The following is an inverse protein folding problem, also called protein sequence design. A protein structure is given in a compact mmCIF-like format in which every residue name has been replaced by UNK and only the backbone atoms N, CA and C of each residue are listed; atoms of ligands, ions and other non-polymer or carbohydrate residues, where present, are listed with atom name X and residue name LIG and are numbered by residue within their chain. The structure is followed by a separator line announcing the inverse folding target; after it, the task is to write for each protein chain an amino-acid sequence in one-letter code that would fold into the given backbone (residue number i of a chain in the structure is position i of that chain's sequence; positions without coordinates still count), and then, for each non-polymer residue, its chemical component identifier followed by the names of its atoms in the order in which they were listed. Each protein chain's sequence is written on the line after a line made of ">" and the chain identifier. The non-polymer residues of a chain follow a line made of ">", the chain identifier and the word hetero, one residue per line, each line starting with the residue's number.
data_IF_185024594290
#
_entry.id   IF_185024594290
#
_cell.length_a   1.000
_cell.length_b   1.000
_cell.length_c   1.000
_cell.angle_alpha   90.00
_cell.angle_beta   90.00
_cell.angle_gamma   90.00
#
_symmetry.space_group_name_H-M   'P 1'
#
loop_
_entity.id
_entity.type
_entity.pdbx_description
1 polymer ?
#
# COMPACT_ATOMS: atom_id res chain seq x y z
N UNK A 1 5.03 -79.79 47.68
CA UNK A 1 5.41 -78.94 47.38
C UNK A 1 4.69 -77.97 46.58
N UNK A 2 4.45 -76.55 47.08
CA UNK A 2 3.10 -75.52 46.20
C UNK A 2 4.35 -74.80 45.51
N UNK A 3 3.65 -74.56 43.94
CA UNK A 3 5.07 -73.95 43.36
C UNK A 3 3.79 -72.34 43.34
N UNK A 4 4.14 -71.26 43.82
CA UNK A 4 3.46 -70.31 43.64
C UNK A 4 3.67 -69.54 41.91
N UNK A 5 2.76 -69.03 41.22
CA UNK A 5 3.30 -68.54 40.35
C UNK A 5 2.60 -66.78 40.78
N UNK A 6 3.95 -65.65 40.69
CA UNK A 6 4.15 -64.63 40.44
C UNK A 6 3.20 -64.06 39.45
N UNK A 7 2.04 -63.24 38.85
CA UNK A 7 1.62 -62.45 38.21
C UNK A 7 2.33 -61.56 38.38
N UNK A 8 2.73 -60.69 37.14
CA UNK A 8 3.47 -59.29 37.33
C UNK A 8 2.59 -58.71 36.39
N UNK A 9 1.22 -58.24 36.79
CA UNK A 9 0.64 -57.02 36.34
C UNK A 9 1.82 -55.45 35.92
N UNK A 10 1.78 -55.40 34.21
CA UNK A 10 2.54 -54.30 33.66
C UNK A 10 1.24 -53.08 33.63
N UNK A 11 1.28 -52.37 34.29
CA UNK A 11 0.32 -50.98 34.41
C UNK A 11 1.37 -49.97 32.99
N UNK A 12 0.67 -50.36 32.25
CA UNK A 12 1.45 -49.51 30.94
C UNK A 12 0.67 -48.01 30.96
N UNK A 13 0.90 -47.14 31.34
CA UNK A 13 0.94 -45.75 31.61
C UNK A 13 0.33 -45.24 30.12
N UNK A 14 -0.03 -45.02 29.71
CA UNK A 14 -0.16 -44.46 28.06
C UNK A 14 -0.68 -42.77 28.38
N UNK A 15 0.95 -42.05 28.40
CA UNK A 15 1.00 -41.02 28.53
C UNK A 15 0.44 -40.29 27.37
N UNK A 16 -0.84 -39.85 27.37
CA UNK A 16 -1.37 -39.36 26.11
C UNK A 16 -1.01 -37.79 25.43
N UNK A 17 0.14 -37.67 25.04
CA UNK A 17 0.74 -36.23 24.63
C UNK A 17 -0.28 -35.47 23.53
N UNK A 18 -1.15 -34.78 24.48
CA UNK A 18 -2.00 -34.14 23.29
C UNK A 18 -0.87 -33.16 22.41
N UNK A 19 -1.28 -33.47 21.10
CA UNK A 19 -0.70 -33.05 20.07
C UNK A 19 -1.42 -31.21 20.04
N UNK A 20 -0.72 -30.82 20.80
CA UNK A 20 -1.26 -29.45 20.82
C UNK A 20 -1.09 -28.70 19.07
N UNK A 21 -1.96 -28.25 18.68
CA UNK A 21 -1.75 -28.36 16.91
C UNK A 21 -0.99 -26.64 17.06
N UNK A 22 0.22 -26.75 16.46
CA UNK A 22 1.19 -25.78 16.55
C UNK A 22 0.62 -24.95 15.33
N UNK A 23 0.18 -23.02 16.18
CA UNK A 23 -0.26 -22.40 15.20
C UNK A 23 0.39 -22.81 14.16
N UNK A 24 0.13 -22.37 12.50
CA UNK A 24 1.24 -22.01 11.34
C UNK A 24 1.36 -20.91 11.68
N UNK A 25 3.09 -20.38 11.39
CA UNK A 25 3.06 -18.45 11.22
C UNK A 25 2.23 -17.82 10.33
N UNK A 26 1.76 -18.60 9.39
CA UNK A 26 0.89 -17.56 8.91
C UNK A 26 -0.31 -17.16 9.93
N UNK A 27 -1.29 -18.06 11.12
CA UNK A 27 -1.99 -17.75 11.58
C UNK A 27 -0.95 -16.87 13.14
N UNK A 28 -0.28 -17.19 13.48
CA UNK A 28 0.34 -16.33 14.33
C UNK A 28 0.46 -14.89 13.54
N UNK A 29 0.63 -14.85 12.50
CA UNK A 29 0.98 -13.22 11.63
C UNK A 29 -0.03 -12.49 11.55
N UNK A 30 -1.33 -13.50 11.46
CA UNK A 30 -2.45 -12.95 11.28
C UNK A 30 -3.48 -12.32 12.91
N UNK A 31 -3.12 -13.04 13.59
CA UNK A 31 -3.49 -12.59 14.93
C UNK A 31 -2.49 -11.72 15.36
N UNK A 32 -1.22 -11.67 14.97
CA UNK A 32 -0.27 -10.41 15.35
C UNK A 32 -0.92 -9.26 14.86
N UNK A 33 -1.62 -9.32 13.33
CA UNK A 33 -2.20 -7.90 12.93
C UNK A 33 -3.25 -7.61 13.31
N UNK A 34 -4.00 -8.48 14.22
CA UNK A 34 -5.74 -8.86 14.75
C UNK A 34 -5.31 -7.49 15.96
N UNK A 35 -4.22 -7.85 16.63
CA UNK A 35 -3.89 -7.20 17.54
C UNK A 35 -3.15 -5.90 17.91
N UNK A 36 -2.74 -5.62 16.70
CA UNK A 36 -2.37 -4.15 16.56
C UNK A 36 -3.48 -3.53 15.63
N UNK A 37 -4.51 -3.74 14.95
CA UNK A 37 -6.05 -3.19 14.90
C UNK A 37 -6.40 -2.34 16.15
N UNK A 38 -6.57 -2.93 17.67
CA UNK A 38 -6.70 -2.19 18.53
C UNK A 38 -6.09 -0.93 18.94
N UNK A 39 -4.78 -1.21 18.43
CA UNK A 39 -4.12 0.23 18.27
C UNK A 39 -2.95 0.34 17.08
N UNK A 40 -3.32 0.68 16.26
CA UNK A 40 -2.71 0.51 15.00
C UNK A 40 -1.84 1.88 14.89
N UNK A 41 -0.93 1.80 14.51
CA UNK A 41 0.23 2.81 14.40
C UNK A 41 0.17 3.46 12.97
N UNK A 42 -0.69 3.12 12.62
CA UNK A 42 -1.47 4.24 11.24
C UNK A 42 -2.05 5.26 11.65
N UNK A 43 -3.29 5.11 12.82
CA UNK A 43 -3.25 6.04 13.24
C UNK A 43 -2.77 7.75 14.06
N UNK A 44 -1.70 7.33 14.16
CA UNK A 44 -0.95 8.33 14.72
C UNK A 44 -0.40 9.53 12.88
N UNK A 45 -0.30 8.66 12.08
CA UNK A 45 0.10 9.51 10.67
C UNK A 45 -1.31 9.41 10.17
N UNK A 46 -2.53 9.42 10.37
CA UNK A 46 -3.60 9.98 9.87
C UNK A 46 -4.26 10.79 10.66
N UNK A 47 -4.05 11.38 12.19
CA UNK A 47 -4.19 12.43 12.56
C UNK A 47 -3.05 13.68 12.22
N UNK A 48 -1.92 12.81 12.28
CA UNK A 48 -0.82 14.23 11.42
C UNK A 48 -1.21 14.81 10.30
N UNK A 49 -1.65 13.83 9.25
CA UNK A 49 -2.07 14.20 7.72
C UNK A 49 -3.35 15.17 8.35
N UNK A 50 -4.54 14.74 8.81
CA UNK A 50 -5.44 15.81 9.11
C UNK A 50 -4.61 17.04 9.60
N UNK A 51 -4.00 16.91 10.80
CA UNK A 51 -3.64 18.22 11.34
C UNK A 51 -2.71 19.16 9.92
N UNK A 52 -1.85 18.43 8.95
CA UNK A 52 -0.81 18.81 8.06
C UNK A 52 -1.48 19.72 6.93
N UNK A 53 -3.19 19.00 7.00
CA UNK A 53 -4.13 19.58 5.69
C UNK A 53 -4.83 20.75 6.27
N UNK A 54 -5.19 21.01 7.42
CA UNK A 54 -5.56 22.17 8.55
C UNK A 54 -4.57 23.41 8.13
N UNK A 55 -3.20 23.04 8.69
CA UNK A 55 -1.93 24.05 9.35
C UNK A 55 -1.79 24.82 7.98
N UNK A 56 -1.90 26.10 8.45
CA UNK A 56 -0.70 26.87 7.30
C UNK A 56 0.30 26.60 7.47
N UNK A 57 0.91 26.08 6.43
CA UNK A 57 2.52 25.72 5.82
C UNK A 57 2.63 26.34 4.58
N UNK A 58 4.21 26.23 4.66
CA UNK A 58 5.27 26.59 3.19
C UNK A 58 5.06 28.07 3.14
N UNK A 59 6.43 28.70 2.11
CA UNK A 59 6.25 30.21 1.95
C UNK A 59 5.07 31.19 1.81
N UNK A 60 3.98 30.41 1.54
CA UNK A 60 2.38 31.30 1.26
C UNK A 60 1.73 31.06 2.58
N UNK A 61 2.40 30.48 3.76
CA UNK A 61 1.48 30.04 4.92
C UNK A 61 -0.18 29.99 4.71
N UNK A 62 -0.09 29.21 3.63
CA UNK A 62 -1.62 28.42 3.36
C UNK A 62 -1.68 27.21 3.79
N UNK A 63 -3.15 26.52 3.80
CA UNK A 63 -3.54 25.37 4.20
C UNK A 63 -3.67 24.83 2.71
N UNK A 64 -3.75 23.45 3.04
CA UNK A 64 -4.47 22.51 1.93
C UNK A 64 -5.81 21.84 1.63
N UNK A 65 -6.75 23.09 2.57
CA UNK A 65 -8.41 22.69 2.06
C UNK A 65 -8.72 23.28 0.93
N UNK A 66 -7.73 24.27 0.33
CA UNK A 66 -8.95 24.51 -1.02
C UNK A 66 -8.18 22.92 -2.27
N UNK A 67 -7.03 22.39 -2.05
CA UNK A 67 -6.73 20.97 -2.90
C UNK A 67 -7.61 20.45 -3.56
N UNK A 68 -8.04 20.52 -4.47
CA UNK A 68 -8.62 19.64 -5.40
C UNK A 68 -8.03 18.21 -5.82
N UNK A 69 -8.23 17.15 -4.92
CA UNK A 69 -8.42 15.68 -5.12
C UNK A 69 -9.13 14.87 -6.10
N UNK A 70 -9.58 15.71 -7.15
CA UNK A 70 -10.52 14.99 -8.42
C UNK A 70 -11.82 14.90 -7.75
N UNK A 71 -12.40 15.54 -6.92
CA UNK A 71 -13.99 15.54 -6.36
C UNK A 71 -14.37 17.16 -6.09
N UNK A 72 -13.29 18.02 -6.47
CA UNK A 72 -13.44 19.32 -6.03
C UNK A 72 -12.65 20.33 -5.11
N UNK A 73 -12.74 21.26 -4.98
CA UNK A 73 -11.46 21.83 -3.86
C UNK A 73 -12.19 21.52 -2.38
N UNK A 74 -11.25 20.73 -2.08
CA UNK A 74 -11.56 20.64 -0.10
C UNK A 74 -12.07 18.98 -0.28
N UNK A 75 -12.73 18.62 -1.13
CA UNK A 75 -13.26 17.30 -0.68
C UNK A 75 -12.50 15.89 -0.59
N UNK A 76 -12.74 15.68 0.52
CA UNK A 76 -11.08 14.62 0.75
C UNK A 76 -11.90 12.99 0.52
N UNK A 77 -13.05 12.66 0.98
CA UNK A 77 -13.95 11.78 1.65
C UNK A 77 -14.14 10.95 -0.33
N UNK A 78 -14.13 9.87 -0.45
CA UNK A 78 -13.87 9.52 -1.62
C UNK A 78 -12.79 9.62 -2.87
N UNK A 79 -11.99 10.51 -2.76
CA UNK A 79 -11.02 10.98 -3.29
C UNK A 79 -10.04 9.88 -3.25
N UNK A 80 -9.26 8.94 -2.82
CA UNK A 80 -8.76 8.05 -2.79
C UNK A 80 -9.01 6.84 -3.33
N UNK A 81 -10.20 6.34 -3.67
CA UNK A 81 -10.58 5.25 -4.14
C UNK A 81 -10.72 6.01 -6.41
N UNK A 82 -10.59 6.84 -6.32
CA UNK A 82 -11.01 7.42 -7.71
C UNK A 82 -9.49 8.27 -8.66
N UNK A 83 -8.27 7.81 -7.28
CA UNK A 83 -6.80 8.22 -7.70
C UNK A 83 -6.16 6.64 -7.81
N UNK A 84 -5.08 6.96 -8.81
CA UNK A 84 -4.73 8.00 -9.83
C UNK A 84 -5.71 8.70 -11.26
N UNK A 85 -5.63 9.81 -11.70
CA UNK A 85 -6.96 10.38 -12.49
C UNK A 85 -5.88 11.49 -13.20
N UNK A 86 -6.65 12.05 -14.33
CA UNK A 86 -6.40 12.89 -14.55
C UNK A 86 -7.15 14.35 -14.37
N UNK A 87 -6.29 15.61 -13.98
CA UNK A 87 -6.26 16.88 -14.06
C UNK A 87 -6.06 17.57 -14.92
N UNK A 88 -7.17 18.54 -15.34
CA UNK A 88 -7.25 20.01 -16.06
C UNK A 88 -6.19 20.87 -15.59
N UNK A 89 -6.00 21.20 -14.52
CA UNK A 89 -5.40 22.17 -14.24
C UNK A 89 -3.93 21.94 -14.50
N UNK A 90 -3.67 20.92 -14.02
CA UNK A 90 -1.93 20.83 -14.31
C UNK A 90 -1.81 19.68 -15.74
N UNK A 91 -2.66 19.19 -16.64
CA UNK A 91 -2.29 18.35 -17.51
C UNK A 91 -2.00 16.92 -17.40
N UNK A 92 -2.12 16.77 -16.06
CA UNK A 92 -1.25 15.52 -15.81
C UNK A 92 -2.16 14.08 -15.09
N UNK A 93 -2.17 13.22 -15.21
CA UNK A 93 -2.35 12.04 -14.77
C UNK A 93 -1.74 12.31 -12.78
N UNK A 94 -2.45 12.06 -12.45
CA UNK A 94 -1.69 11.88 -10.85
C UNK A 94 -2.06 10.90 -9.92
N UNK A 95 -1.68 10.40 -9.03
CA UNK A 95 -1.91 9.76 -8.20
C UNK A 95 -2.23 10.74 -6.75
N UNK A 96 -2.40 10.34 -5.50
CA UNK A 96 -2.09 11.05 -4.67
C UNK A 96 -0.95 11.90 -4.20
N UNK A 97 -0.04 11.34 -3.94
CA UNK A 97 0.96 11.64 -3.53
C UNK A 97 1.54 12.97 -4.52
N UNK A 98 1.60 12.89 -5.95
CA UNK A 98 1.61 13.73 -6.59
C UNK A 98 0.86 14.68 -7.21
N UNK A 99 -0.18 14.68 -6.97
CA UNK A 99 -1.30 15.74 -6.61
C UNK A 99 -1.11 16.52 -5.34
N UNK A 100 -0.35 16.04 -4.09
CA UNK A 100 -0.08 16.72 -3.30
C UNK A 100 1.03 17.52 -3.31
N UNK A 101 1.81 17.33 -4.17
CA UNK A 101 3.01 17.59 -4.40
C UNK A 101 2.10 19.03 -5.48
N UNK A 102 1.45 18.81 -6.35
CA UNK A 102 1.02 19.81 -7.06
C UNK A 102 0.56 20.99 -6.04
N UNK A 103 -0.72 20.33 -5.23
CA UNK A 103 -1.20 21.26 -3.88
C UNK A 103 -0.48 22.10 -3.32
N UNK A 104 0.38 21.77 -2.69
CA UNK A 104 1.92 22.06 -1.91
C UNK A 104 2.35 23.47 -2.47
N UNK A 105 2.82 23.10 -3.69
CA UNK A 105 3.30 24.36 -4.57
C UNK A 105 2.76 25.36 -4.93
N UNK A 106 1.28 24.63 -5.45
CA UNK A 106 0.54 26.07 -5.97
C UNK A 106 -0.05 26.71 -4.52
N UNK A 107 -0.80 25.86 -3.56
CA UNK A 107 -1.76 26.61 -2.64
C UNK A 107 -0.44 26.94 -1.30
N UNK A 108 0.71 26.40 -1.44
CA UNK A 108 1.94 26.56 0.14
C UNK A 108 3.07 27.09 -0.35
N UNK A 109 3.32 27.29 -1.74
CA UNK A 109 4.55 27.75 -2.22
C UNK A 109 5.47 26.91 -2.50
N UNK A 110 5.65 25.66 -1.78
CA UNK A 110 6.61 24.41 -1.96
C UNK A 110 7.70 24.62 -3.42
N UNK A 111 8.65 24.57 -3.40
CA UNK A 111 9.33 23.61 -5.04
C UNK A 111 9.26 22.40 -4.87
N UNK A 112 8.45 22.11 -5.93
CA UNK A 112 8.03 20.90 -6.19
C UNK A 112 9.15 20.16 -6.87
N UNK A 113 10.07 20.72 -7.65
CA UNK A 113 11.54 19.76 -7.51
C UNK A 113 12.29 19.19 -6.33
N UNK A 114 12.19 20.16 -5.20
CA UNK A 114 12.98 19.74 -4.23
C UNK A 114 12.37 19.16 -3.47
N UNK A 115 10.39 19.30 -3.75
CA UNK A 115 9.76 18.17 -2.90
C UNK A 115 9.86 16.55 -3.49
N UNK A 116 9.66 16.36 -4.76
CA UNK A 116 10.32 15.37 -5.20
C UNK A 116 11.86 14.77 -5.00
N UNK A 117 12.76 15.65 -4.79
CA UNK A 117 14.33 15.23 -4.20
C UNK A 117 14.39 14.83 -2.86
N UNK A 118 13.25 14.83 -2.08
CA UNK A 118 13.43 14.35 -0.47
C UNK A 118 13.55 13.25 -0.11
N UNK A 119 14.41 12.26 0.01
CA UNK A 119 14.24 11.14 0.49
C UNK A 119 12.61 10.56 1.05
N UNK A 120 12.05 9.10 1.23
CA UNK A 120 11.20 8.72 1.86
C UNK A 120 11.24 8.30 3.20
N UNK A 121 10.63 8.45 3.97
CA UNK A 121 10.40 9.09 5.11
C UNK A 121 10.98 10.35 5.81
N UNK A 122 11.48 11.21 5.35
CA UNK A 122 11.75 12.29 6.04
C UNK A 122 11.20 13.27 5.20
N UNK A 123 11.78 14.67 6.44
CA UNK A 123 11.84 16.17 5.67
C UNK A 123 9.76 16.33 5.25
N UNK A 124 9.54 16.89 4.67
CA UNK A 124 8.43 16.58 3.99
C UNK A 124 7.69 15.98 2.93
N UNK A 125 8.55 14.49 2.65
CA UNK A 125 7.80 13.63 2.06
C UNK A 125 7.46 12.74 2.99
N UNK A 126 7.69 12.58 4.43
CA UNK A 126 7.17 12.63 5.73
C UNK A 126 5.61 12.51 5.71
N UNK A 127 5.68 13.96 5.45
CA UNK A 127 4.18 14.70 5.95
C UNK A 127 3.52 14.75 4.30
N UNK A 128 4.03 14.44 3.16
CA UNK A 128 3.19 13.86 1.99
C UNK A 128 2.89 12.68 2.49
N UNK A 129 3.44 11.43 3.30
CA UNK A 129 2.71 10.10 3.07
C UNK A 129 2.03 10.28 4.29
N UNK A 130 1.69 11.39 5.48
CA UNK A 130 1.01 11.35 6.26
C UNK A 130 -0.64 11.63 5.65
N UNK A 131 0.02 12.81 4.74
CA UNK A 131 -1.07 13.58 4.24
C UNK A 131 -1.90 12.25 3.26
N UNK A 132 -1.26 11.12 2.47
CA UNK A 132 -1.61 10.35 1.83
C UNK A 132 -2.66 9.57 2.47
N UNK A 133 -2.19 9.06 4.33
CA UNK A 133 -2.35 8.46 4.88
C UNK A 133 -4.09 8.47 5.38
N UNK A 134 -3.69 9.74 5.51
CA UNK A 134 -5.34 10.12 6.12
C UNK A 134 -6.26 10.78 5.21
N UNK A 135 -5.98 10.75 3.96
CA UNK A 135 -6.57 11.05 2.44
C UNK A 135 -7.15 9.26 2.35
N UNK A 136 -6.54 8.83 2.39
CA UNK A 136 -7.02 6.86 2.39
C UNK A 136 -7.60 6.82 3.37
N UNK A 137 -7.39 6.79 4.37
CA UNK A 137 -8.04 6.47 5.79
C UNK A 137 -9.71 7.08 5.71
N UNK A 138 -9.80 8.47 5.12
CA UNK A 138 -11.21 9.36 4.91
C UNK A 138 -11.90 8.50 3.65
N UNK A 139 -11.47 7.55 3.21
CA UNK A 139 -11.97 6.76 1.84
C UNK A 139 -12.37 5.34 2.00
N UNK A 140 -11.72 5.09 3.63
CA UNK A 140 -12.21 3.24 3.64
C UNK A 140 -13.69 2.93 4.17
N UNK A 141 -13.70 1.72 3.33
CA UNK A 141 -14.98 0.85 3.43
C UNK A 141 -15.55 1.49 2.01
N UNK A 142 -14.68 2.25 1.29
CA UNK A 142 -15.62 2.46 -0.36
C UNK A 142 -14.72 1.90 -1.48
N UNK A 143 -15.33 1.33 -2.47
CA UNK A 143 -14.80 0.61 -3.32
C UNK A 143 -14.00 1.79 -4.18
N UNK A 144 -13.09 0.62 -4.99
CA UNK A 144 -12.31 1.29 -6.00
C UNK A 144 -13.12 1.71 -7.10
N UNK A 145 -12.77 2.52 -8.12
CA UNK A 145 -13.64 3.01 -9.51
C UNK A 145 -12.70 4.49 -9.82
N UNK A 146 -11.20 3.95 -10.41
CA UNK A 146 -10.24 5.06 -11.17
C UNK A 146 -11.62 5.16 -12.39
N UNK A 147 -11.62 6.64 -12.65
CA UNK A 147 -12.00 7.07 -14.02
C UNK A 147 -10.96 6.34 -15.01
N UNK A 148 -11.75 6.14 -16.66
CA UNK A 148 -11.08 5.68 -17.36
C UNK A 148 -11.50 6.45 -18.79
N UNK A 149 -12.07 7.33 -18.16
CA UNK A 149 -12.82 8.36 -19.35
C UNK A 149 -12.11 9.54 -20.22
N UNK A 150 -10.87 10.23 -19.69
CA UNK A 150 -9.89 10.86 -20.41
C UNK A 150 -9.31 9.85 -20.81
N UNK A 151 -8.73 10.59 -22.75
CA UNK A 151 -7.34 9.50 -23.35
C UNK A 151 -6.56 9.58 -22.23
N UNK A 152 -5.70 10.27 -21.94
CA UNK A 152 -4.18 10.35 -20.82
C UNK A 152 -4.59 9.62 -19.66
N UNK A 153 -5.93 9.22 -19.30
CA UNK A 153 -5.97 7.71 -18.08
C UNK A 153 -5.70 6.30 -19.00
N UNK A 154 -6.55 6.34 -20.17
CA UNK A 154 -6.52 4.78 -20.81
C UNK A 154 -4.94 5.16 -21.34
N UNK A 155 -3.90 6.16 -22.02
CA UNK A 155 -2.81 5.97 -22.42
C UNK A 155 -1.63 5.67 -21.26
N UNK A 156 -2.30 5.97 -20.06
CA UNK A 156 -1.48 5.56 -18.36
C UNK A 156 -2.03 3.88 -17.53
N UNK A 157 -2.90 3.87 -18.02
CA UNK A 157 -3.38 2.37 -18.26
C UNK A 157 -1.98 1.42 -18.82
N UNK A 158 -2.11 1.72 -20.35
CA UNK A 158 -1.41 0.80 -21.40
C UNK A 158 0.19 0.95 -20.82
N UNK A 159 0.50 2.12 -20.25
CA UNK A 159 1.93 2.00 -20.38
C UNK A 159 2.51 1.33 -18.86
N UNK A 160 0.99 1.46 -17.70
CA UNK A 160 1.58 0.77 -16.39
C UNK A 160 1.31 -0.73 -16.57
N UNK A 161 0.14 -0.99 -17.96
CA UNK A 161 0.45 -2.57 -18.24
C UNK A 161 1.90 -3.07 -18.56
N UNK A 162 2.11 -2.22 -19.78
CA UNK A 162 3.35 -2.45 -20.39
C UNK A 162 4.75 -2.63 -18.93
N UNK A 163 4.96 -1.41 -18.22
CA UNK A 163 5.98 -1.35 -17.28
C UNK A 163 5.02 -2.74 -16.62
N UNK A 164 3.96 -3.04 -15.93
CA UNK A 164 4.44 -4.26 -15.48
C UNK A 164 4.45 -5.67 -15.50
N UNK A 165 4.46 -5.55 -16.86
CA UNK A 165 5.11 -7.43 -17.57
C UNK A 165 6.66 -6.92 -18.15
N UNK A 166 7.15 -5.65 -18.19
CA UNK A 166 8.86 -5.58 -18.47
C UNK A 166 9.48 -6.18 -18.00
N UNK A 167 10.33 -7.34 -18.02
CA UNK A 167 11.29 -8.02 -17.98
C UNK A 167 12.55 -7.73 -18.03
N UNK A 168 13.64 -6.92 -17.00
CA UNK A 168 14.88 -6.91 -16.75
C UNK A 168 15.31 -6.79 -16.04
N UNK A 169 16.62 -6.05 -16.07
CA UNK A 169 17.62 -5.85 -14.54
C UNK A 169 18.29 -7.40 -14.72
N UNK A 170 19.37 -7.70 -13.96
CA UNK A 170 20.30 -8.84 -13.56
C UNK A 170 19.83 -9.61 -13.14
N UNK A 171 18.27 -9.82 -12.75
CA UNK A 171 17.73 -10.99 -12.30
C UNK A 171 16.59 -11.61 -13.34
N UNK A 172 16.29 -10.55 -14.55
CA UNK A 172 15.27 -10.63 -15.36
C UNK A 172 13.74 -11.34 -14.92
N UNK A 173 13.26 -10.01 -13.90
CA UNK A 173 12.30 -9.97 -13.04
C UNK A 173 11.25 -8.67 -13.83
N UNK A 174 9.81 -9.19 -13.62
CA UNK A 174 9.02 -8.44 -14.27
C UNK A 174 8.14 -8.00 -12.68
N UNK A 175 7.05 -6.77 -12.70
CA UNK A 175 6.23 -7.16 -11.52
C UNK A 175 5.29 -8.68 -11.61
N UNK A 176 5.19 -8.70 -12.69
CA UNK A 176 3.85 -9.69 -13.14
C UNK A 176 4.92 -10.90 -12.63
N UNK A 177 6.07 -11.16 -12.57
CA UNK A 177 7.08 -12.16 -12.01
C UNK A 177 6.46 -13.24 -10.78
N UNK A 178 6.26 -11.60 -9.32
CA UNK A 178 5.69 -12.32 -8.62
C UNK A 178 4.21 -12.03 -8.49
N UNK A 179 3.83 -10.80 -9.23
CA UNK A 179 1.66 -10.79 -9.24
C UNK A 179 1.59 -10.86 -10.22
N UNK A 180 1.68 -11.92 -11.58
CA UNK A 180 1.16 -12.09 -12.24
C UNK A 180 0.33 -13.27 -12.58
N UNK A 181 -0.05 -14.16 -11.37
CA UNK A 181 -0.64 -15.23 -10.88
C UNK A 181 -1.27 -15.09 -9.46
N UNK A 182 -2.06 -16.09 -8.99
CA UNK A 182 -2.35 -16.47 -7.77
C UNK A 182 -1.36 -17.46 -7.24
N UNK A 183 -1.31 -17.54 -6.34
CA UNK A 183 -0.56 -18.48 -5.61
C UNK A 183 0.76 -18.75 -4.84
N UNK A 184 1.38 -17.52 -5.72
CA UNK A 184 2.77 -17.13 -5.46
C UNK A 184 3.00 -16.81 -4.22
N UNK A 185 4.19 -17.22 -3.21
CA UNK A 185 4.97 -16.65 -2.37
C UNK A 185 6.03 -15.76 -2.13
N UNK A 186 6.29 -15.23 -1.40
CA UNK A 186 7.94 -15.00 -0.90
C UNK A 186 7.70 -14.99 0.28
N UNK A 187 9.02 -15.70 0.75
CA UNK A 187 9.13 -16.52 2.36
C UNK A 187 7.88 -16.93 2.58
N UNK A 188 7.26 -16.50 3.90
CA UNK A 188 5.94 -16.82 4.56
C UNK A 188 4.83 -16.30 3.87
N UNK A 189 4.58 -15.31 2.92
CA UNK A 189 3.64 -14.40 2.45
C UNK A 189 3.39 -14.68 0.66
N UNK A 190 2.06 -14.83 1.18
CA UNK A 190 1.28 -14.97 -0.07
C UNK A 190 1.64 -13.83 -0.86
N UNK A 191 2.13 -13.71 -2.50
CA UNK A 191 1.79 -12.55 -2.84
C UNK A 191 0.24 -12.74 -4.04
N UNK A 192 0.08 -10.88 -4.08
CA UNK A 192 -1.34 -10.64 -4.51
C UNK A 192 -0.82 -11.12 -5.92
N UNK A 193 -2.34 -11.37 -6.67
CA UNK A 193 -2.51 -11.27 -7.93
C UNK A 193 -3.07 -9.83 -8.63
N UNK A 194 -2.23 -8.97 -9.54
CA UNK A 194 -2.28 -8.25 -9.57
C UNK A 194 -3.02 -7.44 -11.46
N UNK A 195 -2.94 -8.70 -11.80
CA UNK A 195 -3.58 -8.42 -13.38
C UNK A 195 -5.11 -8.10 -13.02
N UNK A 196 -6.12 -9.19 -12.21
CA UNK A 196 -7.24 -9.42 -12.63
C UNK A 196 -8.12 -8.05 -12.10
N UNK A 197 -9.21 -8.60 -12.11
CA UNK A 197 -10.34 -7.26 -12.09
C UNK A 197 -11.59 -8.37 -11.61
N UNK A 198 -11.80 -7.85 -10.15
CA UNK A 198 -10.96 -7.24 -8.93
C UNK A 198 -10.01 -8.01 -8.48
N UNK A 199 -9.45 -9.20 -9.09
CA UNK A 199 -7.83 -9.85 -8.43
C UNK A 199 -7.92 -10.14 -6.79
N UNK A 200 -6.76 -9.76 -6.36
CA UNK A 200 -6.23 -9.52 -5.11
C UNK A 200 -6.41 -8.54 -4.96
N UNK A 201 -7.46 -7.62 -5.17
CA UNK A 201 -7.58 -6.36 -5.10
C UNK A 201 -6.83 -5.66 -3.71
N UNK A 202 -7.39 -6.28 -2.59
CA UNK A 202 -6.60 -6.10 -1.59
C UNK A 202 -4.50 -5.71 -1.42
N UNK A 203 -4.49 -6.42 -2.17
CA UNK A 203 -2.95 -5.82 -2.87
C UNK A 203 -2.89 -4.40 -3.11
N UNK A 204 -3.71 -3.89 -3.79
CA UNK A 204 -3.76 -2.41 -4.17
C UNK A 204 -3.97 -1.49 -3.13
N UNK A 205 -5.41 -2.13 -2.57
CA UNK A 205 -5.83 -1.48 -1.80
C UNK A 205 -6.25 -1.44 -0.49
N UNK A 206 -4.78 -1.83 0.29
CA UNK A 206 -4.41 -1.98 1.55
C UNK A 206 -2.79 -0.81 1.64
N UNK A 207 -2.95 -0.15 0.66
CA UNK A 207 -1.89 0.89 0.62
C UNK A 207 -2.41 2.28 0.99
N UNK A 208 -1.98 3.33 1.36
CA UNK A 208 -0.91 3.40 2.00
C UNK A 208 -0.49 2.41 3.35
N UNK A 209 0.20 1.91 3.99
CA UNK A 209 0.45 0.86 4.81
C UNK A 209 1.35 0.97 6.01
N UNK A 210 1.21 0.64 7.24
CA UNK A 210 2.10 0.51 8.35
C UNK A 210 3.30 -0.49 8.29
N UNK A 211 4.31 -0.28 8.03
CA UNK A 211 5.43 -1.69 7.98
C UNK A 211 6.26 -1.91 9.39
N UNK A 212 5.66 -3.24 9.93
CA UNK A 212 6.01 -3.44 11.00
C UNK A 212 7.24 -3.79 10.94
N UNK A 213 8.01 -4.64 10.12
CA UNK A 213 9.34 -4.67 9.61
C UNK A 213 10.22 -3.35 9.57
N UNK A 214 10.12 -2.32 9.31
CA UNK A 214 10.40 -0.84 9.18
C UNK A 214 10.20 0.17 10.38
N UNK A 215 9.36 -0.36 10.83
CA UNK A 215 8.41 0.65 12.05
C UNK A 215 8.12 1.98 11.54
N UNK A 216 7.63 2.14 10.08
CA UNK A 216 6.99 3.18 9.30
C UNK A 216 5.96 3.22 8.64
N UNK A 217 5.41 4.24 7.96
CA UNK A 217 4.50 4.45 7.11
C UNK A 217 4.88 4.51 5.68
N UNK A 218 4.42 3.08 4.98
CA UNK A 218 4.81 3.46 3.53
C UNK A 218 3.63 3.94 2.90
N UNK A 219 3.65 4.53 1.62
CA UNK A 219 2.93 5.00 0.60
C UNK A 219 2.94 3.76 -0.52
N UNK A 220 2.26 3.92 -1.46
CA UNK A 220 2.25 3.15 -2.50
C UNK A 220 3.58 3.42 -3.84
N UNK A 221 4.16 4.79 -3.84
CA UNK A 221 4.89 5.35 -4.52
C UNK A 221 6.24 4.75 -3.89
N UNK A 222 6.36 4.45 -2.40
CA UNK A 222 7.62 3.84 -1.39
C UNK A 222 7.91 2.23 -1.95
N UNK A 223 6.47 1.87 -2.10
CA UNK A 223 6.05 0.28 -2.06
C UNK A 223 6.97 -0.12 -3.57
N UNK A 224 6.50 0.88 -4.48
CA UNK A 224 6.80 0.42 -6.01
C UNK A 224 8.51 0.71 -5.81
N UNK A 225 9.25 1.67 -4.99
CA UNK A 225 10.67 2.08 -5.29
C UNK A 225 11.44 0.68 -4.07
N UNK A 226 10.62 0.45 -3.31
CA UNK A 226 11.08 -0.80 -2.84
C UNK A 226 11.42 -2.45 -3.59
N UNK A 227 10.31 -2.40 -4.46
CA UNK A 227 10.23 -3.60 -5.19
C UNK A 227 10.94 -3.51 -6.42
N UNK A 228 11.29 -2.14 -6.89
CA UNK A 228 12.28 -2.08 -8.13
C UNK A 228 13.36 -2.09 -7.23
N UNK A 229 14.12 -1.50 -6.76
CA UNK A 229 15.30 -2.09 -5.68
C UNK A 229 15.69 -3.49 -5.10
N UNK A 230 14.42 -4.56 -4.87
CA UNK A 230 14.82 -6.04 -4.64
C UNK A 230 15.20 -6.55 -6.18
N UNK A 231 14.11 -5.79 -7.65
CA UNK A 231 14.61 -6.67 -8.69
C UNK A 231 16.27 -5.98 -9.03
N UNK A 232 16.53 -5.05 -8.39
CA UNK A 232 17.66 -4.73 -9.00
C UNK A 232 17.89 -3.91 -10.14
N UNK A 233 16.63 -3.24 -10.51
CA UNK A 233 16.01 -2.03 -11.41
C UNK A 233 16.72 -0.85 -10.75
N UNK A 234 16.78 0.17 -11.81
CA UNK A 234 17.44 1.66 -10.97
C UNK A 234 15.83 1.95 -10.71
N UNK A 235 15.88 2.81 -9.61
CA UNK A 235 15.08 3.40 -8.57
C UNK A 235 14.09 4.18 -9.84
N UNK A 236 12.71 3.98 -9.83
CA UNK A 236 11.82 5.33 -10.40
C UNK A 236 11.87 6.21 -9.84
N UNK A 237 11.64 7.26 -10.11
CA UNK A 237 11.67 8.80 -9.60
C UNK A 237 10.50 8.82 -9.04
N UNK A 238 10.18 9.73 -7.52
CA UNK A 238 9.14 9.97 -6.94
C UNK A 238 8.09 11.17 -7.73
N UNK A 239 7.20 10.12 -7.93
CA UNK A 239 5.82 10.47 -8.58
C UNK A 239 6.21 10.80 -10.27
N UNK A 240 6.93 10.11 -10.76
CA UNK A 240 7.27 9.15 -12.04
C UNK A 240 6.32 9.48 -12.83
N UNK A 241 5.95 9.19 -14.16
CA UNK A 241 4.90 8.86 -15.33
C UNK A 241 5.22 7.38 -14.47
N UNK A 242 6.05 6.95 -14.68
CA UNK A 242 6.28 4.75 -14.83
C UNK A 242 5.41 4.57 -13.36
N UNK A 243 6.07 5.43 -12.42
CA UNK A 243 5.15 5.22 -10.75
C UNK A 243 3.95 5.39 -10.92
N UNK A 244 3.19 6.72 -11.43
CA UNK A 244 2.06 6.77 -11.81
C UNK A 244 0.93 5.82 -12.78
N UNK A 245 1.92 5.53 -13.79
CA UNK A 245 1.12 4.88 -14.85
C UNK A 245 0.99 2.85 -13.99
N UNK A 246 2.09 2.74 -13.02
CA UNK A 246 1.77 1.45 -12.56
C UNK A 246 0.45 1.06 -11.50
N UNK A 247 0.55 2.77 -10.78
CA UNK A 247 -0.40 3.08 -10.46
C UNK A 247 -2.06 2.98 -10.46
N UNK A 248 -1.81 3.66 -11.98
CA UNK A 248 -3.25 2.98 -12.62
C UNK A 248 -3.45 2.27 -13.20
N UNK A 249 -2.69 1.06 -14.01
CA UNK A 249 -2.87 -0.35 -13.88
C UNK A 249 -3.27 -1.31 -12.72
N UNK A 250 -2.85 -0.82 -11.78
CA UNK A 250 -3.08 -1.93 -10.68
C UNK A 250 -4.26 -1.53 -9.66
N UNK A 251 -4.76 0.08 -9.87
CA UNK A 251 -6.23 0.30 -9.35
C UNK A 251 -7.31 0.41 -10.33
N UNK A 252 -7.01 0.11 -11.61
CA UNK A 252 -8.05 -0.28 -12.75
C UNK A 252 -8.74 -1.59 -12.49
N UNK A 253 -7.69 -2.44 -12.59
CA UNK A 253 -7.29 -4.05 -11.80
C UNK A 253 -7.74 -4.37 -10.49
N UNK A 254 -7.81 -3.03 -9.30
CA UNK A 254 -8.62 -2.72 -8.38
C UNK A 254 -9.89 -2.66 -8.25
N UNK A 255 -10.62 -2.61 -9.58
CA UNK A 255 -12.03 -1.80 -9.39
C UNK A 255 -13.01 -3.05 -8.83
N UNK A 256 -13.46 -2.32 -7.73
CA UNK A 256 -14.82 -2.97 -7.04
C UNK A 256 -13.88 -3.98 -5.70
N UNK A 257 -12.77 -3.35 -5.44
CA UNK A 257 -11.91 -4.04 -4.13
C UNK A 257 -12.27 -2.85 -3.20
N UNK A 258 -12.73 -3.07 -1.97
CA UNK A 258 -13.29 -2.40 -0.91
C UNK A 258 -11.69 -1.80 -0.52
N UNK A 259 -11.38 -0.43 -0.09
CA UNK A 259 -10.26 0.44 0.76
C UNK A 259 -10.26 0.01 2.00
N UNK A 260 -9.48 -0.50 2.64
CA UNK A 260 -8.69 -1.21 3.46
C UNK A 260 -7.54 -0.05 4.01
N UNK A 261 -7.39 0.67 3.72
CA UNK A 261 -6.01 1.67 3.86
C UNK A 261 -6.42 2.63 5.14
N UNK A 262 -5.65 2.84 5.93
CA UNK A 262 -4.22 1.74 5.77
C UNK A 262 -4.45 0.77 6.49
N UNK A 263 -3.48 0.52 6.18
CA UNK A 263 -3.41 -0.89 6.58
C UNK A 263 -2.32 -1.68 7.22
N UNK A 264 -2.12 -2.43 8.00
CA UNK A 264 -0.73 -3.28 8.57
C UNK A 264 -0.21 -4.57 7.50
N UNK A 265 1.12 -3.93 7.20
CA UNK A 265 1.84 -5.38 6.17
C UNK A 265 2.87 -5.67 7.26
N UNK A 266 3.52 -6.35 7.24
CA UNK A 266 4.50 -6.91 7.18
C UNK A 266 5.46 -6.22 7.13
#
# INVERSE_FOLDING_TARGET
>A
MKTISMIAASLALAVSFGAQAQKSAADGIAEYRKMLEDGNPADLFEAKGEDLWKTPRGPKKATLQACDLGLGPGVVKGAWVQLPRYFADTGLVQDVESRLVSCMSALQGFDAAELKKTAFGRGEMANITALATWIAASSRGQRFALPQSHPEEKRFYELGKRAFFFRGGPMDFSCASCHGEAGKRIRLQDLPDLTKNPGDGIGFAAWPAYRVSNGQMWSMQLRLNDCYRQQRFPYPGFASDLTVALGVYMGVNAKGAESIAPAIKR
#
